data_IF_197219663396
#
_entry.id   IF_197219663396
#
_cell.length_a   1.000
_cell.length_b   1.000
_cell.length_c   1.000
_cell.angle_alpha   90.00
_cell.angle_beta   90.00
_cell.angle_gamma   90.00
#
_symmetry.space_group_name_H-M   'P 1'
#
loop_
_entity.id
_entity.type
_entity.pdbx_description
1 polymer ?
#
# COMPACT_ATOMS: atom_id res chain seq x y z
N UNK A 1 15.24 9.29 8.46
CA UNK A 1 13.58 8.99 7.62
C UNK A 1 13.65 10.84 6.84
N UNK A 2 13.20 11.32 5.99
CA UNK A 2 12.80 12.78 5.66
C UNK A 2 12.06 13.57 6.63
N UNK A 3 11.96 14.43 6.52
CA UNK A 3 11.04 15.84 7.08
C UNK A 3 10.36 16.27 5.87
N UNK A 4 9.01 15.81 6.45
CA UNK A 4 7.82 15.88 5.45
C UNK A 4 7.39 17.06 5.28
N UNK A 5 6.64 17.58 4.60
CA UNK A 5 6.57 18.85 4.48
C UNK A 5 4.59 18.58 4.08
N UNK A 6 3.94 20.36 4.16
CA UNK A 6 2.96 20.03 3.64
C UNK A 6 2.62 20.11 1.90
N UNK A 7 3.35 19.97 1.64
CA UNK A 7 3.82 19.89 -0.08
C UNK A 7 4.29 18.67 -0.47
N UNK A 8 2.98 17.64 -1.71
CA UNK A 8 3.80 16.44 -1.96
C UNK A 8 5.22 16.86 -2.33
N UNK A 9 6.41 15.89 -2.36
CA UNK A 9 7.39 15.86 -2.30
C UNK A 9 8.13 14.53 -3.25
N UNK A 10 8.91 14.43 -3.83
CA UNK A 10 9.20 13.08 -4.51
C UNK A 10 10.57 12.65 -3.44
N UNK A 11 10.64 11.65 -3.24
CA UNK A 11 12.14 11.33 -2.93
C UNK A 11 12.44 9.95 -3.77
N UNK A 12 13.65 9.87 -3.71
CA UNK A 12 14.80 8.97 -4.45
C UNK A 12 13.91 7.33 -3.62
N UNK A 13 13.70 6.43 -4.66
CA UNK A 13 13.16 4.79 -4.14
C UNK A 13 11.79 5.20 -3.53
N UNK A 14 10.87 5.85 -3.78
CA UNK A 14 9.72 6.02 -3.24
C UNK A 14 8.81 6.31 -4.63
N UNK A 15 7.68 5.72 -4.91
CA UNK A 15 6.48 6.30 -6.06
C UNK A 15 5.86 7.12 -5.71
N UNK A 16 5.51 7.05 -4.85
CA UNK A 16 4.79 8.59 -4.19
C UNK A 16 5.18 9.44 -3.65
N UNK A 17 4.80 10.75 -4.36
CA UNK A 17 5.29 11.93 -3.39
C UNK A 17 4.72 11.78 -2.62
N UNK A 18 5.12 12.33 -1.34
CA UNK A 18 4.60 12.11 0.12
C UNK A 18 4.79 13.77 0.52
N UNK A 19 3.88 13.93 1.43
CA UNK A 19 3.04 15.12 2.44
C UNK A 19 2.64 14.65 2.87
N UNK A 20 2.88 15.62 4.48
CA UNK A 20 2.21 15.38 5.98
C UNK A 20 0.46 15.24 5.75
N UNK A 21 -0.58 15.96 4.69
CA UNK A 21 -1.62 15.48 4.43
C UNK A 21 -1.82 14.18 4.39
N UNK A 22 -1.04 13.34 3.04
CA UNK A 22 -1.37 12.48 2.14
C UNK A 22 -0.93 10.83 3.52
N UNK A 23 0.31 11.06 4.48
CA UNK A 23 0.51 10.04 5.47
C UNK A 23 -0.49 10.04 6.51
N UNK A 24 -1.08 11.46 7.30
CA UNK A 24 -2.35 11.55 8.02
C UNK A 24 -3.34 10.92 7.40
N UNK A 25 -3.78 11.12 6.01
CA UNK A 25 -4.73 10.13 5.89
C UNK A 25 -4.54 9.07 5.20
N UNK A 26 -3.46 8.04 4.93
CA UNK A 26 -3.05 6.87 4.82
C UNK A 26 -3.18 6.34 6.38
N UNK A 27 -2.55 6.77 7.47
CA UNK A 27 -2.57 6.66 8.75
C UNK A 27 -4.02 6.51 9.19
N UNK A 28 -5.24 8.01 8.69
CA UNK A 28 -6.65 7.43 9.15
C UNK A 28 -7.20 6.72 8.41
N UNK A 29 -7.07 5.98 7.15
CA UNK A 29 -7.46 4.49 6.59
C UNK A 29 -7.25 3.00 7.07
N UNK A 30 -5.47 3.44 7.67
CA UNK A 30 -4.77 1.78 7.86
C UNK A 30 -5.36 1.66 9.29
N UNK A 31 -5.46 0.35 9.88
CA UNK A 31 -5.74 0.02 11.36
C UNK A 31 -4.97 0.16 12.26
N UNK A 32 -5.28 0.38 13.16
CA UNK A 32 -4.42 0.47 14.78
C UNK A 32 -3.56 -0.67 15.05
N UNK A 33 -2.88 -0.40 15.58
CA UNK A 33 -2.47 -1.88 16.32
C UNK A 33 -3.19 -2.48 17.56
N UNK A 34 -3.56 -4.07 16.96
CA UNK A 34 -2.39 -4.90 16.61
C UNK A 34 -2.64 -5.16 15.71
N UNK A 35 -4.11 -4.85 15.02
CA UNK A 35 -4.06 -5.37 13.24
C UNK A 35 -2.89 -4.43 12.74
N UNK A 36 -2.81 -5.93 11.37
CA UNK A 36 -1.55 -5.80 10.62
C UNK A 36 -2.24 -5.25 9.17
N UNK A 37 -1.23 -4.55 8.86
CA UNK A 37 -0.88 -4.06 7.59
C UNK A 37 0.04 -4.63 6.59
N UNK A 38 -0.63 -5.36 5.90
CA UNK A 38 0.37 -5.99 4.34
C UNK A 38 0.61 -4.57 3.37
N UNK A 39 1.87 -3.95 3.25
CA UNK A 39 2.15 -3.47 2.05
C UNK A 39 2.91 -4.51 1.02
N UNK A 40 2.45 -4.64 -0.13
CA UNK A 40 2.46 -5.87 -0.98
C UNK A 40 3.26 -4.37 -2.17
N UNK A 41 4.23 -4.61 -2.75
CA UNK A 41 5.53 -4.30 -3.47
C UNK A 41 6.00 -2.86 -2.77
N UNK A 42 6.75 -3.17 -1.47
CA UNK A 42 6.86 -1.97 -0.97
C UNK A 42 8.59 -1.23 -1.17
N UNK A 43 8.70 -1.72 -2.18
CA UNK A 43 10.09 -1.28 -2.81
C UNK A 43 11.47 -0.95 -2.13
N UNK A 44 11.40 0.78 -1.82
CA UNK A 44 12.94 0.95 -0.78
C UNK A 44 12.66 0.95 0.92
N UNK A 45 10.85 0.98 0.70
CA UNK A 45 10.29 0.61 2.30
C UNK A 45 10.42 2.11 2.84
N UNK A 46 10.60 2.98 1.86
CA UNK A 46 10.18 4.49 2.28
C UNK A 46 8.88 4.79 3.30
N UNK A 47 7.97 4.66 2.01
CA UNK A 47 6.46 4.95 2.79
C UNK A 47 6.42 4.19 3.98
N UNK A 48 6.41 2.89 4.00
CA UNK A 48 6.20 2.09 5.25
C UNK A 48 7.02 2.48 6.44
N UNK A 49 8.22 2.74 6.19
CA UNK A 49 9.25 3.01 7.51
C UNK A 49 9.00 4.24 7.99
N UNK A 50 8.04 5.50 6.38
CA UNK A 50 7.13 6.21 7.84
C UNK A 50 5.83 6.15 8.67
N UNK A 51 5.35 5.44 7.72
CA UNK A 51 3.76 5.36 8.46
C UNK A 51 4.25 4.40 10.05
N UNK A 52 5.43 2.82 9.68
CA UNK A 52 5.92 2.55 10.97
C UNK A 52 6.48 3.17 12.53
N UNK A 53 6.65 4.74 12.08
CA UNK A 53 7.49 5.12 13.19
C UNK A 53 6.49 6.31 13.69
N UNK A 54 6.68 7.34 15.19
CA UNK A 54 5.77 8.17 14.94
C UNK A 54 5.51 9.43 14.13
N UNK A 55 4.67 9.73 14.16
CA UNK A 55 3.33 9.90 15.17
C UNK A 55 2.71 9.18 14.78
N UNK A 56 2.93 7.83 13.43
CA UNK A 56 1.67 7.06 12.71
C UNK A 56 1.83 5.95 13.76
N UNK A 57 2.98 5.01 13.82
CA UNK A 57 2.77 3.91 14.38
C UNK A 57 2.22 3.10 14.06
N UNK A 58 1.90 2.39 12.57
CA UNK A 58 1.02 1.78 11.78
C UNK A 58 1.83 0.34 11.78
N UNK A 59 1.27 -0.73 12.40
CA UNK A 59 1.56 -2.05 12.63
C UNK A 59 1.65 -2.74 10.96
N UNK A 60 2.76 -2.30 9.98
CA UNK A 60 2.98 -2.78 8.87
C UNK A 60 4.13 -3.43 8.34
N UNK A 61 3.85 -4.32 7.46
CA UNK A 61 5.26 -5.00 7.27
C UNK A 61 5.16 -4.83 5.23
N UNK A 62 6.48 -4.59 4.92
CA UNK A 62 6.32 -4.26 3.61
C UNK A 62 7.06 -5.97 3.11
N UNK A 63 6.48 -6.01 1.78
CA UNK A 63 6.94 -7.37 1.00
C UNK A 63 7.44 -6.55 -0.06
N UNK A 64 8.27 -7.55 -0.53
CA UNK A 64 8.87 -6.83 -2.03
C UNK A 64 9.82 -8.44 -2.83
N UNK A 65 9.94 -8.73 -3.68
CA UNK A 65 10.36 -9.35 -4.40
C UNK A 65 12.47 -9.16 -4.38
N UNK A 66 12.90 -10.48 -4.53
CA UNK A 66 13.97 -10.62 -4.29
C UNK A 66 15.18 -10.35 -5.39
N UNK A 67 16.36 -9.97 -5.54
CA UNK A 67 16.61 -9.34 -4.32
C UNK A 67 16.07 -7.89 -4.26
N UNK A 68 16.09 -7.58 -2.82
CA UNK A 68 15.10 -6.26 -2.57
C UNK A 68 15.75 -5.14 -2.73
N UNK A 69 15.27 -4.01 -2.87
CA UNK A 69 16.03 -2.90 -2.85
C UNK A 69 15.80 -2.06 -1.58
N UNK A 70 15.24 -2.63 -0.73
CA UNK A 70 15.17 -1.94 0.91
C UNK A 70 15.99 -1.50 1.47
N UNK A 71 15.70 -0.09 1.77
CA UNK A 71 17.02 0.54 2.56
C UNK A 71 16.54 1.13 4.06
N UNK A 72 14.84 1.02 3.82
CA UNK A 72 14.83 1.70 5.05
C UNK A 72 13.71 0.73 6.10
N UNK A 73 13.18 -0.33 5.53
CA UNK A 73 11.91 -0.99 6.68
C UNK A 73 13.12 -1.90 7.26
N UNK A 74 13.32 -2.34 8.78
CA UNK A 74 13.77 -3.51 9.36
C UNK A 74 13.48 -4.76 8.96
N UNK A 75 14.65 -5.61 9.30
CA UNK A 75 14.43 -6.83 8.83
C UNK A 75 13.19 -7.54 9.07
N UNK A 76 12.94 -7.03 10.60
CA UNK A 76 11.66 -7.32 11.50
C UNK A 76 10.24 -7.06 10.61
N UNK A 77 10.55 -6.18 9.93
CA UNK A 77 9.07 -5.85 8.74
C UNK A 77 9.60 -5.38 7.66
N UNK A 78 10.38 -6.11 7.14
CA UNK A 78 10.20 -6.55 5.62
C UNK A 78 10.30 -8.44 5.65
N UNK A 79 9.74 -8.41 4.28
CA UNK A 79 9.67 -9.89 4.00
C UNK A 79 10.03 -9.52 2.02
N UNK A 80 10.27 -10.80 1.88
CA UNK A 80 10.56 -10.62 0.33
C UNK A 80 10.19 -11.98 -0.24
N UNK A 81 9.61 -12.31 -1.15
CA UNK A 81 9.29 -13.16 -2.47
C UNK A 81 10.06 -13.72 -3.38
N UNK A 82 10.03 -14.86 -4.05
CA UNK A 82 11.38 -15.19 -4.80
C UNK A 82 10.90 -14.64 -5.91
N UNK A 83 9.94 -13.71 -6.56
CA UNK A 83 9.77 -13.18 -8.27
C UNK A 83 8.55 -12.78 -7.73
N UNK A 84 7.97 -11.52 -9.21
CA UNK A 84 6.76 -10.47 -9.05
C UNK A 84 5.88 -11.47 -9.37
N UNK A 85 5.56 -13.19 -9.28
CA UNK A 85 4.67 -13.87 -9.61
C UNK A 85 3.96 -14.87 -8.01
N UNK A 86 5.02 -14.67 -7.20
CA UNK A 86 4.89 -15.06 -5.93
C UNK A 86 4.30 -14.15 -5.00
N UNK A 87 3.06 -14.86 -4.18
CA UNK A 87 2.28 -14.20 -3.20
C UNK A 87 2.84 -14.18 -1.58
N UNK A 88 2.60 -13.28 -0.76
CA UNK A 88 3.31 -13.47 0.35
C UNK A 88 1.95 -14.13 1.44
N UNK A 89 2.37 -15.83 2.11
CA UNK A 89 1.19 -15.84 2.86
C UNK A 89 0.66 -15.10 3.97
N UNK A 90 1.62 -14.00 4.69
CA UNK A 90 1.58 -13.04 5.65
C UNK A 90 -0.22 -12.64 5.47
N UNK A 91 -0.56 -12.30 3.93
CA UNK A 91 -1.59 -11.73 3.37
C UNK A 91 -3.01 -12.34 3.86
N UNK A 92 -2.63 -13.76 4.27
CA UNK A 92 -3.88 -14.56 4.98
C UNK A 92 -4.50 -13.94 6.33
N UNK A 93 -3.38 -13.10 6.61
CA UNK A 93 -3.08 -12.81 8.30
C UNK A 93 -3.70 -11.43 8.84
N UNK A 94 -3.31 -10.68 7.34
CA UNK A 94 -3.74 -9.08 7.54
C UNK A 94 -4.74 -8.63 7.39
N UNK A 95 -5.35 -7.88 8.10
CA UNK A 95 -6.68 -7.16 7.64
C UNK A 95 -6.69 -6.21 6.71
N UNK A 96 -5.94 -5.66 6.29
CA UNK A 96 -5.42 -4.56 5.57
C UNK A 96 -4.74 -5.12 5.05
N UNK A 97 -4.67 -4.98 3.18
CA UNK A 97 -3.44 -4.95 2.22
C UNK A 97 -3.41 -3.61 1.07
N UNK A 98 -2.30 -3.29 1.46
CA UNK A 98 -1.79 -1.69 0.25
C UNK A 98 -1.08 -2.08 -1.10
N UNK A 99 -1.40 -1.62 -1.54
CA UNK A 99 -1.05 -1.97 -3.17
C UNK A 99 -0.67 -0.06 -3.69
N UNK A 100 0.84 -0.18 -3.67
CA UNK A 100 1.51 1.47 -4.06
C UNK A 100 2.15 0.84 -5.16
N UNK A 101 1.28 1.99 -6.63
CA UNK A 101 1.97 1.46 -7.88
C UNK A 101 2.30 -0.16 -8.41
N UNK A 102 1.57 -1.15 -8.10
CA UNK A 102 1.62 -1.93 -8.47
C UNK A 102 1.48 -2.24 -9.61
N UNK A 103 2.94 -3.16 -10.67
CA UNK A 103 3.03 -3.44 -11.87
C UNK A 103 2.27 -4.26 -12.59
N UNK A 104 1.49 -4.80 -12.09
CA UNK A 104 0.31 -5.18 -12.97
C UNK A 104 -0.66 -5.72 -12.30
N UNK A 105 -1.76 -5.53 -13.31
CA UNK A 105 -3.33 -5.83 -12.48
C UNK A 105 -3.51 -7.62 -11.77
N UNK A 106 -2.54 -8.24 -12.61
CA UNK A 106 -2.83 -10.34 -12.21
C UNK A 106 -2.09 -10.26 -10.97
N UNK A 107 -1.58 -9.25 -10.34
CA UNK A 107 -0.82 -9.37 -9.00
C UNK A 107 -2.18 -9.19 -8.03
N UNK A 108 -2.55 -7.88 -8.12
CA UNK A 108 -3.85 -7.88 -7.27
C UNK A 108 -4.97 -9.05 -7.37
N UNK A 109 -5.27 -9.20 -8.08
CA UNK A 109 -6.18 -10.78 -8.41
C UNK A 109 -5.43 -12.04 -8.19
N UNK A 110 -4.94 -12.22 -8.26
CA UNK A 110 -3.89 -13.63 -7.72
C UNK A 110 -3.78 -13.18 -5.75
N UNK A 111 -3.27 -11.93 -5.48
CA UNK A 111 -3.89 -11.69 -4.12
C UNK A 111 -5.30 -11.79 -3.62
N UNK A 112 -6.10 -11.29 -4.32
CA UNK A 112 -7.81 -11.48 -3.82
C UNK A 112 -8.30 -13.43 -4.08
N UNK A 113 -7.95 -13.70 -5.29
CA UNK A 113 -8.12 -15.06 -5.44
C UNK A 113 -7.52 -16.03 -4.82
N UNK A 114 -6.39 -15.76 -4.16
CA UNK A 114 -5.73 -16.91 -3.01
C UNK A 114 -5.82 -16.79 -1.47
N UNK A 115 -5.88 -15.47 -1.36
CA UNK A 115 -6.04 -14.78 0.04
C UNK A 115 -7.26 -13.46 0.25
N UNK A 116 -8.44 -13.39 -0.83
CA UNK A 116 -9.32 -13.06 0.23
C UNK A 116 -10.43 -13.35 0.60
N UNK A 117 -10.53 -14.80 0.81
CA UNK A 117 -11.31 -15.48 1.26
C UNK A 117 -11.04 -15.22 3.32
N UNK A 118 -9.22 -14.80 3.69
CA UNK A 118 -9.11 -14.75 4.60
C UNK A 118 -9.54 -13.48 5.89
N UNK A 119 -8.39 -12.65 6.34
CA UNK A 119 -8.91 -11.65 7.47
C UNK A 119 -8.97 -10.37 6.52
N UNK A 120 -8.85 -10.26 5.15
CA UNK A 120 -8.35 -8.93 4.53
C UNK A 120 -10.08 -8.57 5.12
N UNK A 121 -9.84 -7.79 5.17
CA UNK A 121 -11.36 -6.69 5.09
C UNK A 121 -11.24 -5.14 4.49
N UNK A 122 -10.00 -4.43 3.85
CA UNK A 122 -10.05 -3.69 3.52
C UNK A 122 -8.79 -3.53 2.17
N UNK A 123 -8.93 -3.18 1.32
CA UNK A 123 -7.69 -3.24 0.18
C UNK A 123 -7.38 -1.29 0.01
N UNK A 124 -6.03 -1.09 -0.12
CA UNK A 124 -5.80 0.40 -0.10
C UNK A 124 -5.44 0.17 -1.31
N UNK A 125 -5.82 0.57 -3.02
CA UNK A 125 -4.62 0.85 -3.93
C UNK A 125 -4.07 2.27 -3.81
N UNK A 126 -3.40 2.23 -4.62
CA UNK A 126 -2.62 3.92 -4.86
C UNK A 126 -1.71 3.76 -6.10
N UNK A 127 -2.18 4.71 -7.09
CA UNK A 127 -1.30 4.92 -8.44
C UNK A 127 -1.99 5.63 -9.33
N UNK A 128 -1.49 5.66 -10.76
CA UNK A 128 -1.91 6.56 -11.52
C UNK A 128 -3.43 6.31 -12.56
N UNK A 129 -4.17 7.42 -12.56
CA UNK A 129 -5.58 7.21 -12.47
C UNK A 129 -5.66 6.87 -13.74
N UNK A 130 -5.02 6.72 -15.05
CA UNK A 130 -4.77 5.91 -16.09
C UNK A 130 -4.32 4.24 -15.80
N UNK A 131 -4.23 3.55 -14.56
CA UNK A 131 -3.93 2.91 -14.20
C UNK A 131 -5.29 2.01 -13.58
N UNK A 132 -6.23 2.94 -12.96
CA UNK A 132 -7.23 2.65 -12.28
C UNK A 132 -8.37 1.44 -12.70
N UNK A 133 -8.66 2.40 -14.03
CA UNK A 133 -9.57 1.55 -14.71
C UNK A 133 -8.89 0.08 -14.77
N UNK A 134 -8.22 -0.74 -15.23
CA UNK A 134 -8.00 -1.72 -15.24
C UNK A 134 -7.89 -2.40 -14.06
N UNK A 135 -7.71 -2.05 -12.81
CA UNK A 135 -7.56 -2.44 -11.54
C UNK A 135 -8.72 -2.83 -11.03
N UNK A 136 -9.64 -1.73 -11.29
CA UNK A 136 -11.28 -1.57 -10.74
C UNK A 136 -12.05 -2.75 -10.68
N UNK A 137 -12.03 -3.58 -11.99
CA UNK A 137 -11.94 -5.57 -12.28
C UNK A 137 -12.25 -6.01 -11.48
N UNK A 138 -10.68 -5.79 -10.64
CA UNK A 138 -10.42 -7.11 -9.50
C UNK A 138 -11.32 -6.93 -8.44
N UNK A 139 -12.24 -5.73 -8.25
CA UNK A 139 -13.00 -5.61 -7.57
C UNK A 139 -14.34 -5.43 -7.38
N UNK A 140 -14.87 -5.97 -7.88
CA UNK A 140 -16.07 -6.33 -8.39
C UNK A 140 -16.86 -6.92 -7.62
N UNK A 141 -16.74 -7.93 -6.40
CA UNK A 141 -17.86 -8.00 -5.14
C UNK A 141 -17.30 -7.09 -4.04
N UNK A 142 -16.58 -6.44 -3.90
CA UNK A 142 -16.35 -4.93 -3.41
C UNK A 142 -16.88 -4.22 -3.41
N UNK A 143 -16.69 -3.29 -2.33
CA UNK A 143 -17.50 -2.11 -2.00
C UNK A 143 -16.04 -1.23 -2.23
N UNK A 144 -16.22 0.05 -3.59
CA UNK A 144 -14.84 0.73 -4.01
C UNK A 144 -15.75 2.43 -3.78
N UNK A 145 -14.64 2.88 -2.91
CA UNK A 145 -14.58 4.21 -3.16
C UNK A 145 -13.56 4.75 -3.46
N UNK A 146 -13.16 5.47 -4.57
CA UNK A 146 -12.11 6.20 -5.17
C UNK A 146 -11.92 7.78 -5.24
N UNK A 147 -10.78 8.48 -4.85
CA UNK A 147 -10.80 9.55 -5.15
C UNK A 147 -9.66 10.32 -5.43
N UNK A 148 -9.30 11.41 -6.32
CA UNK A 148 -7.95 11.86 -6.23
C UNK A 148 -7.19 11.70 -4.80
N UNK A 149 -5.70 11.60 -5.16
CA UNK A 149 -4.80 11.73 -4.44
C UNK A 149 -4.55 13.14 -3.57
N UNK A 150 -4.96 14.33 -4.83
CA UNK A 150 -4.14 15.45 -4.52
C UNK A 150 -5.63 16.38 -3.25
N UNK A 151 -6.77 15.78 -3.47
CA UNK A 151 -7.86 15.95 -2.41
C UNK A 151 -6.92 15.84 -0.88
N UNK A 152 -6.04 15.09 -0.90
CA UNK A 152 -5.39 14.39 0.59
C UNK A 152 -3.82 15.07 0.55
N UNK A 153 -3.42 15.65 -0.30
CA UNK A 153 -2.06 16.13 -0.28
C UNK A 153 -1.50 15.17 -1.67
N UNK A 154 -1.47 13.68 -2.14
CA UNK A 154 -0.89 13.77 -3.20
C UNK A 154 -0.93 14.25 -4.19
N UNK A 155 -0.78 13.68 -5.29
CA UNK A 155 -0.64 14.30 -6.84
C UNK A 155 -2.22 14.28 -7.77
N UNK A 156 -2.32 15.63 -8.12
CA UNK A 156 -3.83 15.35 -9.45
C UNK A 156 -3.56 14.02 -9.75
N UNK A 157 -2.72 13.22 -10.73
CA UNK A 157 -2.67 12.08 -11.46
C UNK A 157 -2.97 11.09 -10.94
N UNK A 158 -3.00 10.98 -9.51
CA UNK A 158 -2.70 9.41 -8.74
C UNK A 158 -4.28 9.46 -7.99
N UNK A 159 -4.55 7.89 -8.06
CA UNK A 159 -5.99 8.29 -7.21
C UNK A 159 -5.83 7.03 -6.50
N UNK A 160 -6.32 7.88 -4.77
CA UNK A 160 -6.78 6.28 -3.80
C UNK A 160 -8.18 5.98 -4.11
N UNK A 161 -7.97 4.45 -4.15
CA UNK A 161 -9.19 3.73 -4.53
C UNK A 161 -8.90 2.97 -2.74
N UNK A 162 -9.69 3.09 -2.09
CA UNK A 162 -10.42 1.89 -0.97
C UNK A 162 -11.40 1.31 -1.28
N UNK A 163 -11.20 -0.44 -1.48
CA UNK A 163 -12.00 -1.50 -1.69
C UNK A 163 -12.31 -2.05 0.15
N UNK A 164 -13.66 -2.08 0.38
CA UNK A 164 -14.15 -2.81 1.47
C UNK A 164 -14.87 -4.33 1.28
N UNK A 165 -14.59 -4.83 2.02
CA UNK A 165 -15.83 -6.25 2.01
C UNK A 165 -16.80 -6.00 2.25
N UNK A 166 -18.02 -6.22 1.07
CA UNK A 166 -19.83 -6.08 1.59
C UNK A 166 -19.92 -6.60 2.71
#
# INVERSE_FOLDING_TARGET
>A
LPCLSTKSTVYPGCCLALSVPLLAHLHALLPQPPALTLSIGSGYGLLEAILLNPPYNVNIVGVEVQPSPNTHLPHTRHRTVPGSRFLEPLAQEAGVWMFAYPRRVGLLDEYLREHGGGKVEMVVWIGPTMDWEDYRGCFEEWQVEAKSAEEVGGRAWEVIAVARKS
#
